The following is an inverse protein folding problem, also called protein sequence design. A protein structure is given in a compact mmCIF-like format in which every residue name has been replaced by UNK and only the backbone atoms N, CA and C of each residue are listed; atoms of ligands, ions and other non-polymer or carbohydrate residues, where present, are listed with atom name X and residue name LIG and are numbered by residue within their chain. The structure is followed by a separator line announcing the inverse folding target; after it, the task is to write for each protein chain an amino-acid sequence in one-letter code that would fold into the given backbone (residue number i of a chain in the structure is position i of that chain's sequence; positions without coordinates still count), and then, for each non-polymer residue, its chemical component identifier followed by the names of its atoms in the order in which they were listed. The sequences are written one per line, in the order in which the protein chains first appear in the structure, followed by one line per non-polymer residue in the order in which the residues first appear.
data_IF_305939007884
#
_entry.id   IF_305939007884
#
_cell.length_a   1.000
_cell.length_b   1.000
_cell.length_c   1.000
_cell.angle_alpha   90.00
_cell.angle_beta   90.00
_cell.angle_gamma   90.00
#
_symmetry.space_group_name_H-M   'P 1'
#
loop_
_entity.id
_entity.type
_entity.pdbx_description
1 polymer ?
#
# COMPACT_ATOMS: atom_id res chain seq x y z
N UNK A 1 12.38 -15.88 -8.10
CA UNK A 1 11.60 -15.06 -9.20
C UNK A 1 12.40 -14.58 -9.87
N UNK A 2 12.15 -14.79 -11.86
CA UNK A 2 13.16 -14.42 -12.50
C UNK A 2 11.94 -14.11 -14.00
N UNK A 3 12.37 -12.64 -14.32
CA UNK A 3 11.81 -12.44 -15.52
C UNK A 3 12.36 -13.08 -17.00
N UNK A 4 11.64 -13.02 -18.04
CA UNK A 4 12.22 -13.91 -18.88
C UNK A 4 11.35 -13.14 -20.60
N UNK A 5 12.33 -12.87 -21.22
CA UNK A 5 11.65 -12.46 -22.58
C UNK A 5 12.29 -12.92 -23.69
N UNK A 6 11.57 -13.76 -25.02
CA UNK A 6 12.43 -13.98 -26.36
C UNK A 6 11.92 -12.73 -26.61
N UNK A 7 13.02 -12.65 -28.19
CA UNK A 7 13.10 -11.19 -28.67
C UNK A 7 12.44 -12.10 -30.16
N UNK A 8 11.28 -11.22 -30.02
CA UNK A 8 10.77 -12.18 -31.52
C UNK A 8 10.10 -10.61 -32.17
N UNK A 9 11.26 -9.70 -32.61
CA UNK A 9 11.24 -8.71 -33.64
C UNK A 9 11.92 -8.12 -33.64
N UNK A 10 12.68 -7.11 -34.13
CA UNK A 10 13.91 -6.40 -34.49
C UNK A 10 13.99 -4.98 -34.24
N UNK A 11 12.90 -4.46 -33.51
CA UNK A 11 12.75 -3.30 -32.69
C UNK A 11 14.03 -2.77 -32.05
N UNK A 12 14.58 -3.83 -30.97
CA UNK A 12 15.51 -4.00 -30.01
C UNK A 12 16.87 -3.88 -30.83
N UNK A 13 17.90 -3.08 -30.56
CA UNK A 13 18.91 -3.75 -30.92
C UNK A 13 20.31 -3.79 -29.85
N UNK A 14 19.61 -3.85 -28.37
CA UNK A 14 20.11 -3.86 -27.57
C UNK A 14 19.28 -4.59 -26.33
N UNK A 15 20.03 -5.08 -24.87
CA UNK A 15 19.40 -5.31 -24.35
C UNK A 15 19.02 -4.47 -23.17
N UNK A 16 19.57 -3.18 -23.03
CA UNK A 16 18.39 -1.81 -22.33
C UNK A 16 17.30 -1.90 -23.35
N UNK A 17 17.29 -1.88 -24.08
CA UNK A 17 16.03 -1.14 -24.73
C UNK A 17 15.33 -2.41 -24.06
N UNK A 18 15.23 -3.99 -24.10
CA UNK A 18 13.97 -4.90 -23.93
C UNK A 18 14.29 -4.55 -22.49
N UNK A 19 15.20 -4.59 -21.70
CA UNK A 19 14.75 -4.35 -20.35
C UNK A 19 13.98 -2.96 -19.01
N UNK A 20 14.52 -1.60 -20.62
CA UNK A 20 13.14 -0.40 -19.97
C UNK A 20 11.65 -0.60 -20.72
N UNK A 21 11.68 -1.59 -21.78
CA UNK A 21 10.46 -1.11 -22.95
C UNK A 21 9.77 -2.52 -22.28
N UNK A 22 9.93 -3.69 -22.26
CA UNK A 22 9.33 -4.89 -21.57
C UNK A 22 9.12 -5.02 -19.95
N UNK A 23 10.22 -4.91 -19.73
CA UNK A 23 10.20 -5.29 -18.04
C UNK A 23 10.41 -3.89 -17.29
N UNK A 24 10.26 -2.48 -17.90
CA UNK A 24 9.83 -1.47 -17.24
C UNK A 24 10.82 -1.49 -15.88
N UNK A 25 12.43 -1.53 -16.37
CA UNK A 25 12.99 -1.63 -15.17
C UNK A 25 13.35 -0.22 -15.15
N UNK A 26 13.40 0.09 -13.26
CA UNK A 26 14.31 1.86 -13.53
C UNK A 26 15.92 1.65 -13.58
N UNK A 27 16.55 2.57 -14.29
CA UNK A 27 17.97 3.00 -14.15
C UNK A 27 18.60 2.50 -13.01
N UNK A 28 17.95 2.47 -12.20
CA UNK A 28 18.71 2.10 -10.47
C UNK A 28 19.17 0.80 -10.29
N UNK A 29 17.54 0.33 -10.78
CA UNK A 29 17.20 -0.94 -10.99
C UNK A 29 18.31 -2.20 -11.80
N UNK A 30 18.52 -1.53 -12.91
CA UNK A 30 18.98 -2.08 -14.01
C UNK A 30 20.37 -1.80 -13.65
N UNK A 31 20.83 -0.36 -13.13
CA UNK A 31 22.55 -0.93 -12.46
C UNK A 31 22.55 -1.32 -11.94
N UNK A 32 21.91 -1.94 -10.64
CA UNK A 32 22.42 -2.92 -9.85
C UNK A 32 22.30 -4.74 -10.40
N UNK A 33 21.56 -4.80 -11.21
CA UNK A 33 21.26 -5.51 -11.86
C UNK A 33 22.45 -6.01 -12.89
N UNK A 34 23.21 -4.90 -13.29
CA UNK A 34 24.28 -5.26 -14.33
C UNK A 34 25.96 -5.54 -13.38
N UNK A 35 25.83 -4.83 -12.47
CA UNK A 35 26.67 -5.05 -11.08
C UNK A 35 27.03 -6.01 -10.55
N UNK A 36 26.03 -6.96 -10.42
CA UNK A 36 25.31 -8.41 -10.15
C UNK A 36 25.52 -9.36 -10.58
N UNK A 37 25.37 -9.17 -12.13
CA UNK A 37 25.87 -9.87 -13.23
C UNK A 37 23.99 -11.23 -12.88
N UNK A 38 23.20 -10.13 -12.80
CA UNK A 38 21.67 -10.82 -12.90
C UNK A 38 20.95 -10.67 -14.10
N UNK A 39 21.55 -10.50 -15.28
CA UNK A 39 21.12 -10.24 -16.41
C UNK A 39 21.50 -11.20 -17.08
N UNK A 40 21.43 -12.17 -18.10
CA UNK A 40 21.73 -13.01 -18.92
C UNK A 40 21.08 -13.08 -20.24
N UNK A 41 21.57 -13.30 -21.68
CA UNK A 41 21.40 -13.20 -22.78
C UNK A 41 22.16 -14.90 -22.74
N UNK A 42 21.27 -15.40 -23.67
CA UNK A 42 20.87 -16.97 -24.04
C UNK A 42 21.40 -17.78 -22.31
N UNK A 43 21.38 -17.50 -20.89
CA UNK A 43 22.09 -17.99 -20.09
C UNK A 43 23.31 -17.29 -19.62
N UNK A 44 23.99 -16.35 -20.70
CA UNK A 44 25.46 -16.11 -19.78
C UNK A 44 24.99 -14.68 -19.80
N UNK A 45 25.73 -14.23 -18.69
CA UNK A 45 25.72 -12.85 -17.81
C UNK A 45 26.18 -11.92 -19.04
N UNK A 46 25.28 -10.82 -19.05
CA UNK A 46 25.72 -10.09 -20.03
C UNK A 46 25.54 -8.12 -19.58
N UNK A 47 26.48 -7.25 -20.51
CA UNK A 47 26.21 -6.05 -20.28
C UNK A 47 24.84 -5.58 -21.01
N UNK A 48 24.07 -4.64 -20.55
CA UNK A 48 23.66 -3.92 -20.95
C UNK A 48 23.65 -3.10 -22.84
N UNK A 49 24.58 -2.88 -22.96
CA UNK A 49 24.85 -2.79 -24.55
C UNK A 49 25.30 -3.85 -25.71
N UNK A 50 25.06 -5.12 -24.89
CA UNK A 50 24.86 -6.40 -25.60
C UNK A 50 23.94 -5.98 -26.85
N UNK A 51 24.54 -6.64 -27.82
CA UNK A 51 23.39 -6.38 -29.41
C UNK A 51 22.22 -8.09 -28.73
N UNK A 52 21.16 -8.00 -29.51
CA UNK A 52 19.96 -8.73 -29.41
C UNK A 52 19.35 -9.25 -30.51
N UNK A 53 19.20 -10.41 -31.09
CA UNK A 53 19.16 -11.06 -31.92
C UNK A 53 17.44 -11.16 -31.97
N UNK A 54 16.80 -12.12 -33.44
CA UNK A 54 15.64 -12.45 -32.64
C UNK A 54 15.74 -14.20 -32.31
N UNK A 55 14.81 -14.46 -31.82
CA UNK A 55 15.03 -15.75 -30.31
C UNK A 55 16.15 -15.71 -29.45
N UNK A 56 16.88 -14.81 -29.36
CA UNK A 56 17.85 -15.05 -28.03
C UNK A 56 16.66 -14.63 -27.13
N UNK A 57 17.43 -15.15 -25.96
CA UNK A 57 16.08 -15.32 -24.43
C UNK A 57 17.16 -14.62 -23.39
N UNK A 58 16.28 -13.33 -22.81
CA UNK A 58 16.93 -12.42 -22.04
C UNK A 58 15.74 -12.59 -21.17
N UNK A 59 17.12 -13.21 -20.06
CA UNK A 59 16.31 -13.37 -18.02
C UNK A 59 17.09 -12.88 -17.31
N UNK A 60 16.06 -12.10 -16.74
CA UNK A 60 16.23 -11.18 -15.21
C UNK A 60 15.82 -12.16 -13.64
N UNK A 61 17.19 -12.02 -13.31
CA UNK A 61 17.02 -13.05 -11.93
C UNK A 61 16.80 -11.56 -10.95
N UNK A 62 15.98 -11.26 -10.07
CA UNK A 62 15.49 -10.54 -9.37
C UNK A 62 15.60 -11.02 -7.62
N UNK A 63 16.49 -12.54 -7.74
CA UNK A 63 16.58 -12.93 -6.54
C UNK A 63 18.15 -13.06 -5.85
N UNK A 64 18.38 -11.44 -5.21
CA UNK A 64 19.57 -11.41 -5.26
C UNK A 64 19.58 -11.40 -3.27
N UNK A 65 20.38 -11.43 -2.25
CA UNK A 65 20.40 -10.90 -1.00
C UNK A 65 20.67 -9.51 -0.73
N UNK A 66 19.70 -8.96 0.14
CA UNK A 66 19.89 -7.62 0.64
C UNK A 66 19.48 -7.73 2.29
N UNK A 67 20.33 -6.28 2.74
CA UNK A 67 20.00 -6.40 4.21
C UNK A 67 19.01 -4.93 4.34
N UNK A 68 18.68 -5.02 5.35
CA UNK A 68 17.69 -3.26 6.18
C UNK A 68 18.39 -3.09 7.06
N UNK A 69 19.76 -2.46 7.59
CA UNK A 69 20.41 -2.34 8.60
C UNK A 69 19.96 -1.42 9.22
N UNK A 70 18.99 -0.84 9.14
CA UNK A 70 18.46 0.27 10.11
C UNK A 70 17.06 0.07 10.44
N UNK A 71 16.67 -1.54 10.46
CA UNK A 71 15.30 -2.25 11.39
C UNK A 71 15.59 -2.90 12.17
N UNK A 72 15.53 -3.26 13.16
CA UNK A 72 15.59 -3.89 14.21
C UNK A 72 14.60 -5.36 14.28
N UNK A 73 15.10 -6.76 13.94
CA UNK A 73 14.57 -7.76 14.05
C UNK A 73 13.72 -7.77 14.81
N UNK A 74 12.63 -7.70 15.46
CA UNK A 74 11.89 -7.96 16.16
C UNK A 74 10.02 -9.15 16.03
N UNK A 75 10.53 -9.97 16.97
CA UNK A 75 9.53 -11.45 17.28
C UNK A 75 8.14 -10.55 17.53
N UNK A 76 7.18 -10.75 16.34
CA UNK A 76 6.25 -10.45 16.31
C UNK A 76 4.95 -11.14 15.60
N UNK A 77 3.98 -11.38 16.07
CA UNK A 77 2.83 -11.95 14.86
C UNK A 77 2.35 -11.48 14.08
N UNK A 78 2.15 -12.03 13.10
CA UNK A 78 1.54 -11.54 11.42
C UNK A 78 0.71 -11.92 10.94
N UNK A 79 -0.74 -11.55 10.77
CA UNK A 79 -1.76 -11.84 10.38
C UNK A 79 -1.43 -12.01 8.70
N UNK A 80 -1.00 -13.21 8.22
CA UNK A 80 -0.29 -12.89 6.52
C UNK A 80 -2.10 -13.34 5.98
N UNK A 81 -2.45 -12.93 5.16
CA UNK A 81 -3.27 -12.84 4.13
C UNK A 81 -3.05 -13.52 3.13
N UNK A 82 -1.37 -12.96 2.36
CA UNK A 82 -1.19 -13.79 1.33
C UNK A 82 0.58 -13.63 1.09
N UNK A 83 1.22 -14.65 0.80
CA UNK A 83 2.84 -14.60 0.33
C UNK A 83 2.65 -15.72 -0.69
N UNK A 84 3.74 -14.70 -1.66
CA UNK A 84 4.07 -15.27 -2.80
C UNK A 84 6.19 -14.77 -3.08
N UNK A 85 6.71 -15.33 -4.20
CA UNK A 85 8.13 -15.03 -4.28
C UNK A 85 8.08 -13.10 -4.24
N UNK A 86 7.64 -11.91 -4.87
CA UNK A 86 7.21 -11.16 -4.77
C UNK A 86 6.57 -10.39 -3.96
N UNK A 87 5.81 -11.08 -3.10
CA UNK A 87 4.73 -10.14 -1.98
C UNK A 87 4.48 -10.67 -0.80
N UNK A 88 4.39 -10.20 0.07
CA UNK A 88 3.57 -10.50 1.52
C UNK A 88 2.46 -9.00 1.65
N UNK A 89 1.16 -10.17 2.09
CA UNK A 89 0.19 -9.08 2.27
C UNK A 89 -0.23 -9.34 3.66
N UNK A 90 -0.31 -8.20 4.82
CA UNK A 90 -0.85 -8.48 5.72
C UNK A 90 -2.12 -7.58 6.22
N UNK A 91 -2.74 -8.41 6.66
CA UNK A 91 -3.88 -7.48 8.20
C UNK A 91 -3.04 -6.99 8.90
N UNK A 92 -2.93 -5.54 9.01
CA UNK A 92 -2.28 -4.89 10.21
C UNK A 92 -3.23 -4.42 11.10
N UNK A 93 -2.90 -4.63 12.88
CA UNK A 93 -3.68 -4.32 13.51
C UNK A 93 -3.93 -2.75 13.76
N UNK A 94 -4.65 -2.03 14.38
CA UNK A 94 -4.27 -0.99 15.00
C UNK A 94 -3.69 -0.55 16.01
N UNK A 95 -2.97 0.39 16.48
CA UNK A 95 -1.73 0.50 17.49
C UNK A 95 -0.04 0.57 16.85
N UNK A 96 -0.21 -0.31 15.68
CA UNK A 96 1.42 -0.23 14.80
C UNK A 96 1.59 0.37 14.44
N UNK A 97 2.84 1.45 13.94
CA UNK A 97 3.24 1.72 12.81
C UNK A 97 3.48 1.28 11.78
N UNK A 98 3.76 1.35 10.24
CA UNK A 98 4.76 0.42 8.99
C UNK A 98 5.87 0.65 9.40
N UNK A 99 6.58 1.89 9.45
CA UNK A 99 7.65 1.59 9.67
C UNK A 99 8.46 2.21 10.66
N UNK A 100 9.60 2.29 11.39
CA UNK A 100 10.34 2.58 12.75
C UNK A 100 10.28 4.19 12.74
N UNK A 101 9.86 4.57 14.10
CA UNK A 101 10.19 5.92 13.72
C UNK A 101 10.80 6.40 15.96
N UNK A 102 11.20 7.26 15.52
CA UNK A 102 11.66 8.14 17.11
C UNK A 102 11.38 7.24 18.30
N UNK A 103 9.32 7.15 17.91
CA UNK A 103 8.89 6.48 19.16
C UNK A 103 8.28 5.11 19.05
N UNK A 104 8.78 4.26 17.78
CA UNK A 104 8.53 2.75 17.54
C UNK A 104 9.81 2.55 16.84
N UNK A 105 11.06 2.43 17.74
CA UNK A 105 12.10 1.99 16.68
C UNK A 105 12.36 0.72 16.94
N UNK A 106 11.49 -0.15 17.49
CA UNK A 106 11.45 -1.54 17.92
C UNK A 106 10.41 -2.52 17.57
N UNK A 107 9.23 -1.84 17.41
CA UNK A 107 7.85 -1.90 17.62
C UNK A 107 6.97 -1.88 16.02
N UNK A 108 7.29 -1.61 15.36
CA UNK A 108 6.67 -1.54 13.69
C UNK A 108 6.66 -2.81 13.06
N UNK A 109 5.27 -2.82 12.21
CA UNK A 109 5.29 -3.60 11.46
C UNK A 109 6.83 -4.17 10.98
N UNK A 110 7.51 -3.05 10.35
CA UNK A 110 8.36 -3.44 9.51
C UNK A 110 9.62 -4.31 10.68
N UNK A 111 9.48 -3.89 11.60
CA UNK A 111 10.45 -5.20 12.68
C UNK A 111 9.81 -6.22 12.89
N UNK A 112 8.72 -6.56 13.11
CA UNK A 112 8.29 -7.63 12.48
C UNK A 112 8.13 -8.88 11.36
N UNK A 113 8.29 -7.69 10.34
CA UNK A 113 8.51 -8.53 8.69
C UNK A 113 9.89 -8.99 8.88
N UNK A 114 10.37 -7.94 8.49
CA UNK A 114 12.22 -8.31 9.20
C UNK A 114 12.62 -9.93 10.18
N UNK A 115 11.60 -10.03 11.21
CA UNK A 115 11.74 -11.12 11.79
C UNK A 115 11.78 -12.34 11.16
N UNK A 116 10.32 -12.25 10.40
CA UNK A 116 9.87 -13.22 9.93
C UNK A 116 10.20 -13.46 8.76
N UNK A 117 11.12 -12.34 8.21
CA UNK A 117 11.73 -13.09 6.68
C UNK A 117 13.06 -13.66 6.92
N UNK A 118 13.72 -13.11 7.94
CA UNK A 118 14.94 -13.81 8.73
C UNK A 118 14.93 -15.22 9.45
N UNK A 119 13.60 -15.48 9.54
CA UNK A 119 13.21 -16.67 10.30
C UNK A 119 13.16 -17.92 9.07
N UNK A 120 12.73 -17.54 8.02
CA UNK A 120 12.36 -18.48 7.06
C UNK A 120 13.63 -18.05 6.01
N UNK A 121 14.61 -17.66 6.31
CA UNK A 121 15.90 -17.87 5.56
C UNK A 121 16.10 -16.35 4.06
N UNK A 122 15.03 -15.82 4.14
CA UNK A 122 14.43 -14.52 3.47
C UNK A 122 15.48 -13.60 3.54
N UNK A 123 16.58 -13.76 3.15
CA UNK A 123 17.41 -12.28 3.32
C UNK A 123 17.10 -11.14 2.22
N UNK A 124 16.07 -10.31 2.82
CA UNK A 124 15.56 -8.87 1.50
C UNK A 124 15.51 -7.64 2.08
N UNK A 125 15.50 -6.89 1.79
CA UNK A 125 15.45 -5.39 1.76
C UNK A 125 13.89 -5.11 2.27
N UNK A 126 13.25 -4.75 3.67
CA UNK A 126 12.02 -4.82 4.45
C UNK A 126 11.42 -3.60 3.17
N UNK A 127 10.15 -3.89 2.27
CA UNK A 127 9.97 -2.48 1.46
C UNK A 127 8.44 -2.60 1.68
N UNK A 128 7.72 -1.78 2.15
CA UNK A 128 6.53 -1.47 1.76
C UNK A 128 6.10 -0.96 1.32
N UNK A 129 4.90 -1.49 0.08
CA UNK A 129 3.91 -0.71 -1.19
C UNK A 129 3.27 0.38 -0.76
N UNK A 130 2.71 0.46 0.34
CA UNK A 130 1.27 1.09 0.92
C UNK A 130 1.93 1.38 1.94
N UNK A 131 1.17 2.53 2.82
CA UNK A 131 1.17 2.81 4.51
C UNK A 131 -0.20 2.86 4.30
N UNK A 132 -0.58 2.68 6.10
CA UNK A 132 -1.67 2.56 6.84
C UNK A 132 -0.95 3.72 7.69
N UNK A 133 -1.52 4.67 8.91
CA UNK A 133 -1.50 5.03 10.27
C UNK A 133 -1.30 4.23 11.35
N UNK A 134 -0.70 5.03 12.11
CA UNK A 134 -0.78 3.89 13.20
C UNK A 134 -2.30 3.34 13.58
N UNK A 135 -3.24 3.90 13.99
CA UNK A 135 -4.22 3.43 14.61
C UNK A 135 -5.07 3.11 13.06
N UNK A 136 -5.16 2.65 11.97
CA UNK A 136 -5.82 2.46 10.93
C UNK A 136 -5.40 1.24 11.06
N UNK A 137 -6.42 0.35 10.43
CA UNK A 137 -6.21 -0.97 10.62
C UNK A 137 -6.00 -1.74 8.98
N UNK A 138 -6.05 -2.94 8.42
CA UNK A 138 -6.06 -3.34 7.23
C UNK A 138 -5.14 -3.99 6.38
N UNK A 139 -5.19 -3.79 5.00
CA UNK A 139 -4.12 -4.44 4.43
C UNK A 139 -3.24 -3.94 3.86
N UNK A 140 -2.10 -4.16 4.23
CA UNK A 140 -0.72 -4.10 3.33
C UNK A 140 -0.06 -4.84 2.74
N UNK A 141 0.76 -4.14 1.81
CA UNK A 141 1.45 -4.55 1.05
C UNK A 141 2.68 -4.68 1.23
N UNK A 142 3.83 -5.75 1.54
CA UNK A 142 5.83 -5.56 1.41
C UNK A 142 5.85 -6.23 0.03
N UNK A 143 6.42 -5.57 -0.69
CA UNK A 143 7.45 -6.14 -1.76
C UNK A 143 8.59 -6.91 -1.28
N UNK A 144 8.81 -8.13 -2.04
CA UNK A 144 9.99 -8.91 -1.81
C UNK A 144 11.35 -8.34 -2.43
N UNK A 145 11.12 -7.51 -3.25
CA UNK A 145 12.33 -7.28 -4.32
C UNK A 145 11.59 -5.77 -4.81
N UNK A 146 12.71 -5.38 -5.58
CA UNK A 146 12.99 -3.61 -5.84
C UNK A 146 11.89 -3.46 -7.41
N UNK A 147 11.97 -4.69 -7.47
CA UNK A 147 11.10 -4.64 -9.20
C UNK A 147 9.57 -4.56 -8.77
N UNK A 148 9.00 -5.67 -7.91
CA UNK A 148 7.63 -5.71 -7.12
C UNK A 148 7.46 -4.33 -6.74
N UNK A 149 8.04 -3.33 -6.10
CA UNK A 149 7.79 -2.50 -5.32
C UNK A 149 7.46 -1.11 -6.40
N UNK A 150 8.73 -1.20 -7.19
CA UNK A 150 8.59 0.08 -8.13
C UNK A 150 7.22 -0.24 -8.95
N UNK A 151 6.96 -1.21 -9.58
CA UNK A 151 5.84 -1.78 -10.63
C UNK A 151 4.30 -1.51 -9.69
N UNK A 152 4.16 -2.12 -8.20
CA UNK A 152 3.09 -1.46 -7.73
C UNK A 152 2.71 0.26 -7.50
N UNK A 153 4.24 0.58 -7.25
CA UNK A 153 3.87 1.96 -6.78
C UNK A 153 3.39 2.84 -8.56
N UNK A 154 4.33 2.19 -9.36
CA UNK A 154 3.54 2.78 -10.51
C UNK A 154 2.36 2.68 -10.94
N UNK A 155 1.82 1.41 -10.40
CA UNK A 155 0.48 1.27 -10.62
C UNK A 155 -0.34 1.92 -9.99
N UNK A 156 -0.27 2.61 -8.96
CA UNK A 156 -0.40 3.57 -7.95
C UNK A 156 -1.02 4.93 -8.70
N UNK A 157 0.48 5.43 -8.69
CA UNK A 157 0.01 6.39 -9.47
C UNK A 157 -0.52 6.46 -10.98
N UNK A 158 -0.82 5.54 -11.78
CA UNK A 158 -1.62 5.63 -13.12
C UNK A 158 -3.16 4.99 -12.39
N UNK A 159 -3.68 4.71 -10.92
CA UNK A 159 -4.74 4.52 -10.67
C UNK A 159 -5.17 3.41 -10.89
N UNK A 160 -4.37 2.08 -11.55
CA UNK A 160 -4.17 0.78 -11.43
C UNK A 160 -4.53 0.03 -10.44
N UNK A 161 -3.65 0.41 -9.38
CA UNK A 161 -4.37 -0.27 -8.13
C UNK A 161 -4.88 0.09 -7.04
N UNK A 162 -6.12 -0.68 -6.68
CA UNK A 162 -7.19 0.10 -6.15
C UNK A 162 -6.94 -0.39 -4.49
N UNK A 163 -7.58 0.86 -3.87
CA UNK A 163 -7.38 0.77 -2.23
C UNK A 163 -8.84 1.39 -1.85
N UNK A 164 -9.19 0.29 -1.02
CA UNK A 164 -10.51 0.88 -0.68
C UNK A 164 -10.80 0.40 0.94
N UNK A 165 -11.32 1.27 1.80
CA UNK A 165 -11.67 1.83 3.41
C UNK A 165 -12.84 1.49 3.64
N UNK A 166 -13.18 0.85 4.36
CA UNK A 166 -14.56 1.36 5.33
C UNK A 166 -14.04 2.15 6.35
N UNK A 167 -14.83 3.06 6.75
CA UNK A 167 -14.60 4.17 7.58
C UNK A 167 -16.48 4.53 7.84
N UNK A 168 -16.27 4.31 9.56
CA UNK A 168 -17.80 5.04 10.47
C UNK A 168 -17.25 6.43 10.39
N UNK A 169 -18.10 7.58 10.33
CA UNK A 169 -18.16 8.64 10.23
C UNK A 169 -19.32 9.61 11.05
N UNK A 170 -19.11 10.57 11.41
CA UNK A 170 -20.54 11.22 12.02
C UNK A 170 -21.83 11.78 10.71
N UNK A 171 -22.90 11.29 11.57
CA UNK A 171 -24.00 12.25 10.78
C UNK A 171 -24.49 11.31 9.74
N UNK A 172 -25.14 12.28 9.45
CA UNK A 172 -26.15 11.44 8.16
C UNK A 172 -25.75 12.47 6.28
N UNK A 173 -25.44 11.99 5.03
CA UNK A 173 -25.16 12.29 4.18
C UNK A 173 -26.24 12.28 3.07
N UNK A 174 -26.25 14.01 2.38
CA UNK A 174 -27.63 14.55 1.70
C UNK A 174 -27.41 13.92 0.50
N UNK A 175 -25.64 13.60 -0.06
CA UNK A 175 -25.53 12.65 -0.79
C UNK A 175 -25.09 11.28 -0.91
N UNK A 176 -25.41 10.15 -1.14
CA UNK A 176 -25.15 8.63 -1.14
C UNK A 176 -23.60 8.20 -1.53
N UNK A 177 -23.25 8.90 -2.48
CA UNK A 177 -22.04 8.82 -2.99
C UNK A 177 -21.19 10.53 -4.17
N UNK A 178 -19.96 10.43 -3.42
CA UNK A 178 -19.38 11.54 -4.65
C UNK A 178 -17.98 11.55 -4.44
N UNK A 179 -17.21 12.79 -4.63
CA UNK A 179 -16.01 12.41 -4.99
C UNK A 179 -15.49 13.92 -4.00
N UNK A 180 -14.61 14.20 -3.11
CA UNK A 180 -14.01 14.59 -3.06
C UNK A 180 -12.69 15.27 -3.00
N UNK A 181 -12.43 16.10 -4.15
CA UNK A 181 -11.03 16.58 -4.79
C UNK A 181 -10.69 17.71 -4.40
N UNK A 182 -9.58 17.65 -2.88
CA UNK A 182 -9.23 18.81 -2.17
C UNK A 182 -7.88 18.94 -2.08
N UNK A 183 -7.22 19.40 -2.48
CA UNK A 183 -5.70 19.48 -1.98
C UNK A 183 -5.15 19.74 -0.47
N UNK A 184 -4.89 18.70 0.00
CA UNK A 184 -4.01 18.55 1.38
C UNK A 184 -2.82 18.82 1.78
N UNK A 185 -2.47 19.57 2.67
CA UNK A 185 -0.95 20.28 3.14
C UNK A 185 -1.40 20.03 4.42
N UNK A 186 0.39 20.43 5.12
CA UNK A 186 0.53 20.27 6.21
C UNK A 186 -0.10 21.73 7.21
N UNK A 187 -1.05 21.69 8.30
CA UNK A 187 -1.35 22.32 9.07
C UNK A 187 0.12 22.99 9.47
N UNK A 188 -0.41 24.38 9.47
CA UNK A 188 0.77 25.55 10.40
C UNK A 188 0.73 25.40 11.70
N UNK A 189 1.50 25.45 12.12
CA UNK A 189 2.20 24.82 13.64
C UNK A 189 2.03 23.58 13.74
N UNK A 190 1.61 22.52 13.09
CA UNK A 190 1.31 21.47 13.30
C UNK A 190 2.27 20.11 12.75
N UNK A 191 3.19 19.45 13.70
CA UNK A 191 3.96 18.24 13.35
C UNK A 191 3.24 17.23 12.36
N UNK A 192 1.91 17.30 12.86
CA UNK A 192 1.16 15.85 12.65
C UNK A 192 0.22 16.18 11.39
N UNK A 193 -0.66 16.97 11.66
CA UNK A 193 -2.05 17.44 11.25
C UNK A 193 -1.77 17.77 9.79
N UNK A 194 -2.97 17.67 9.01
CA UNK A 194 -3.39 17.87 7.87
C UNK A 194 -4.78 18.92 7.85
N UNK A 195 -4.74 19.65 6.87
CA UNK A 195 -5.59 20.78 6.08
C UNK A 195 -6.21 20.29 4.97
N UNK A 196 -7.32 20.47 4.33
CA UNK A 196 -7.38 21.13 3.31
C UNK A 196 -6.87 22.62 3.14
N UNK A 197 -6.16 22.39 1.66
CA UNK A 197 -5.34 24.33 1.75
C UNK A 197 -5.15 24.21 -0.10
N UNK A 198 -5.20 24.94 -0.62
CA UNK A 198 -5.03 25.60 -2.12
C UNK A 198 -3.88 24.87 -2.37
N UNK A 199 -2.32 25.59 -1.05
CA UNK A 199 -1.22 24.86 -1.44
C UNK A 199 -0.66 23.48 -1.34
N UNK A 200 -1.77 22.74 -1.20
CA UNK A 200 -2.21 21.46 -0.73
C UNK A 200 -1.74 20.29 -2.03
N UNK A 201 -0.79 19.43 -1.55
CA UNK A 201 -0.90 18.15 -2.98
C UNK A 201 -2.26 17.67 -3.39
N UNK A 202 -2.21 17.18 -4.49
CA UNK A 202 -3.57 16.70 -5.05
C UNK A 202 -4.00 15.50 -4.11
N UNK A 203 -5.22 15.61 -3.83
CA UNK A 203 -5.78 14.37 -3.31
C UNK A 203 -7.14 14.07 -3.59
N UNK A 204 -7.64 13.13 -4.30
CA UNK A 204 -9.14 12.57 -4.12
C UNK A 204 -9.05 11.40 -3.76
N UNK A 205 -10.60 11.56 -3.14
CA UNK A 205 -11.21 10.49 -2.54
C UNK A 205 -12.67 10.11 -3.03
N UNK A 206 -12.84 9.18 -3.68
CA UNK A 206 -14.22 8.26 -4.00
C UNK A 206 -15.21 8.13 -2.82
N UNK A 207 -16.30 8.41 -2.60
CA UNK A 207 -17.28 7.79 -1.57
C UNK A 207 -18.15 7.33 -1.83
N UNK A 208 -18.90 6.45 -0.93
CA UNK A 208 -20.43 5.59 -1.28
C UNK A 208 -20.79 5.58 0.25
N UNK A 209 -21.87 5.37 0.61
CA UNK A 209 -22.28 5.54 1.95
C UNK A 209 -23.04 4.23 1.58
N UNK A 210 -22.73 3.22 2.49
CA UNK A 210 -23.38 1.46 2.32
C UNK A 210 -24.49 1.83 3.24
N UNK A 211 -24.18 2.58 4.60
CA UNK A 211 -25.57 2.32 5.64
C UNK A 211 -25.66 3.02 6.49
N UNK A 212 -26.52 3.88 6.94
CA UNK A 212 -26.66 4.93 7.80
C UNK A 212 -27.56 4.78 9.02
N UNK A 213 -27.30 5.55 10.19
CA UNK A 213 -28.17 5.94 11.41
C UNK A 213 -28.68 7.20 11.20
N UNK A 214 -28.99 7.35 12.42
CA UNK A 214 -29.67 8.67 12.79
C UNK A 214 -28.51 9.85 13.44
N UNK A 215 -27.22 8.98 13.57
CA UNK A 215 -25.93 9.25 14.17
C UNK A 215 -25.08 8.97 13.40
N UNK A 216 -24.37 8.60 12.84
CA UNK A 216 -23.63 7.87 11.47
C UNK A 216 -23.95 7.39 10.79
N UNK A 217 -22.67 7.28 9.73
CA UNK A 217 -23.08 6.31 8.47
C UNK A 217 -21.92 5.85 8.19
N UNK A 218 -21.55 4.49 7.51
CA UNK A 218 -20.81 3.43 7.14
C UNK A 218 -20.48 3.82 5.57
N UNK A 219 -19.24 4.21 5.46
CA UNK A 219 -18.86 4.62 4.20
C UNK A 219 -17.77 4.40 3.42
N UNK A 220 -17.91 3.27 2.51
CA UNK A 220 -16.93 2.88 1.61
C UNK A 220 -16.04 4.25 0.56
N UNK A 221 -14.38 4.22 1.10
CA UNK A 221 -13.89 5.42 0.63
C UNK A 221 -12.79 4.71 -0.43
N UNK A 222 -12.80 4.64 -1.78
CA UNK A 222 -12.19 4.64 -3.01
C UNK A 222 -10.73 5.34 -2.77
N UNK A 223 -9.57 5.81 -2.65
CA UNK A 223 -8.55 6.39 -2.52
C UNK A 223 -7.40 6.45 -4.12
N UNK A 224 -7.83 7.68 -5.24
CA UNK A 224 -7.56 7.69 -5.90
C UNK A 224 -5.71 8.45 -6.08
N UNK A 225 -5.42 9.32 -4.51
CA UNK A 225 -4.54 9.31 -4.08
C UNK A 225 -4.09 9.24 -2.87
N UNK A 226 -2.80 8.97 -2.13
CA UNK A 226 -2.33 8.49 -0.84
C UNK A 226 -1.58 9.55 -0.03
N UNK A 227 -2.41 10.62 0.21
CA UNK A 227 -2.18 11.89 1.17
C UNK A 227 -1.85 11.31 2.94
N UNK A 228 -1.05 12.24 3.61
CA UNK A 228 -1.03 11.42 5.03
C UNK A 228 -2.45 11.88 5.69
N UNK A 229 -3.16 11.25 6.07
CA UNK A 229 -4.45 11.18 6.82
C UNK A 229 -5.68 11.63 5.92
N UNK A 230 -5.55 11.33 4.44
CA UNK A 230 -6.52 12.11 3.63
C UNK A 230 -8.09 11.72 3.83
N UNK A 231 -8.04 10.18 3.95
CA UNK A 231 -9.63 9.77 4.82
C UNK A 231 -10.56 10.68 5.59
N UNK A 232 -9.53 10.85 6.73
CA UNK A 232 -9.90 11.93 7.88
C UNK A 232 -9.86 12.80 7.65
N UNK A 233 -8.97 13.57 7.32
CA UNK A 233 -9.04 15.20 6.89
C UNK A 233 -10.27 15.25 5.80
N UNK A 234 -10.68 14.78 4.34
CA UNK A 234 -11.59 14.92 3.80
C UNK A 234 -12.48 14.60 4.21
N UNK A 235 -13.42 13.62 4.88
CA UNK A 235 -14.08 13.45 5.65
C UNK A 235 -14.49 14.72 6.73
N UNK A 236 -13.60 14.52 7.42
CA UNK A 236 -13.42 15.97 8.65
C UNK A 236 -14.27 17.68 7.99
N UNK A 237 -13.18 17.72 6.78
CA UNK A 237 -13.85 18.78 6.13
C UNK A 237 -15.36 19.45 5.57
N UNK A 238 -15.84 17.57 4.79
CA UNK A 238 -17.15 17.79 4.61
C UNK A 238 -18.18 17.89 5.55
N UNK A 239 -17.92 17.73 6.94
CA UNK A 239 -18.90 17.60 8.32
C UNK A 239 -19.08 16.75 8.53
N UNK A 240 -18.04 15.41 8.43
CA UNK A 240 -18.44 13.74 8.48
C UNK A 240 -17.23 13.14 8.86
N UNK A 241 -16.49 14.02 10.53
CA UNK A 241 -15.45 13.27 11.05
C UNK A 241 -15.65 11.89 11.35
N UNK A 242 -14.50 10.93 11.43
CA UNK A 242 -14.62 9.72 11.57
C UNK A 242 -14.55 9.53 13.10
N UNK A 243 -15.79 8.60 13.50
CA UNK A 243 -15.80 8.32 14.64
C UNK A 243 -14.68 7.58 15.19
N UNK A 244 -13.99 8.52 16.97
CA UNK A 244 -13.03 7.92 17.68
C UNK A 244 -12.14 8.77 17.51
N UNK A 245 -12.23 10.09 16.55
CA UNK A 245 -10.82 10.00 15.17
C UNK A 245 -10.46 11.16 16.45
N UNK A 246 -9.83 11.11 17.25
CA UNK A 246 -9.22 12.17 18.21
C UNK A 246 -8.56 13.36 17.65
N UNK A 247 -8.22 13.41 16.43
CA UNK A 247 -7.20 14.30 15.64
C UNK A 247 -8.09 15.57 14.94
N UNK A 248 -9.24 14.69 14.25
CA UNK A 248 -9.90 15.51 13.56
C UNK A 248 -11.65 15.77 13.52
N UNK A 249 -12.29 15.08 14.48
CA UNK A 249 -13.21 14.10 15.04
C UNK A 249 -13.52 14.71 16.21
N UNK A 250 -14.18 13.91 16.88
CA UNK A 250 -14.43 13.66 18.87
C UNK A 250 -13.61 12.63 19.21
N UNK A 251 -13.56 12.29 20.29
CA UNK A 251 -13.19 10.99 21.34
C UNK A 251 -14.73 10.15 20.84
N UNK A 252 -14.50 9.16 21.43
CA UNK A 252 -15.84 8.08 21.71
C UNK A 252 -15.76 7.11 22.53
N UNK A 253 -16.49 6.97 23.27
CA UNK A 253 -16.56 5.61 24.07
C UNK A 253 -16.89 4.64 23.49
N UNK A 254 -17.23 4.60 22.11
CA UNK A 254 -17.83 3.69 21.59
C UNK A 254 -16.10 2.84 20.86
N UNK A 255 -15.65 3.68 20.63
CA UNK A 255 -14.21 3.43 19.73
C UNK A 255 -12.66 4.12 20.37
N UNK A 256 -11.94 3.62 20.88
CA UNK A 256 -10.34 4.54 21.01
C UNK A 256 -9.60 4.85 19.73
N UNK A 257 -9.57 4.84 18.41
CA UNK A 257 -9.26 4.94 17.67
C UNK A 257 -10.38 5.78 16.46
N UNK A 258 -9.61 6.30 15.45
CA UNK A 258 -10.36 6.69 14.17
C UNK A 258 -11.00 5.37 13.29
N UNK A 259 -12.07 5.15 13.63
CA UNK A 259 -13.08 4.07 12.81
C UNK A 259 -12.35 3.67 11.45
N UNK A 260 -11.26 3.36 11.03
CA UNK A 260 -10.91 3.68 9.27
C UNK A 260 -10.32 1.97 9.52
N UNK A 261 -10.71 1.66 8.21
CA UNK A 261 -9.92 -0.08 7.80
C UNK A 261 -9.95 -0.18 6.28
N UNK A 262 -8.84 -0.79 6.18
CA UNK A 262 -8.42 -1.06 4.60
C UNK A 262 -8.70 -2.35 4.33
N UNK A 263 -9.89 -2.56 3.70
CA UNK A 263 -10.57 -3.76 3.85
C UNK A 263 -10.32 -4.38 2.67
N UNK A 264 -10.43 -3.51 1.68
CA UNK A 264 -9.79 -4.15 -0.21
C UNK A 264 -8.50 -3.57 -0.89
N UNK A 265 -7.69 -4.52 -1.58
CA UNK A 265 -7.05 -3.95 -2.44
C UNK A 265 -6.90 -4.85 -3.44
N UNK A 266 -7.04 -4.38 -5.29
CA UNK A 266 -6.84 -4.73 -5.85
C UNK A 266 -5.32 -4.68 -6.84
N UNK A 267 -4.76 -5.31 -7.66
CA UNK A 267 -3.25 -4.63 -8.72
C UNK A 267 -3.38 -5.80 -9.15
N UNK A 268 -2.57 -5.36 -10.60
CA UNK A 268 -1.57 -6.86 -11.50
C UNK A 268 -0.71 -7.10 -10.81
N UNK A 269 -0.56 -8.18 -10.54
CA UNK A 269 0.57 -8.77 -10.29
C UNK A 269 1.90 -8.60 -11.60
N UNK A 270 3.18 -8.01 -10.86
CA UNK A 270 3.75 -7.54 -11.75
C UNK A 270 4.25 -8.07 -13.13
N UNK A 271 4.67 -9.45 -12.77
CA UNK A 271 5.17 -10.56 -13.37
C UNK A 271 4.65 -11.40 -14.01
N UNK A 272 3.29 -11.72 -13.65
CA UNK A 272 2.32 -12.71 -14.23
C UNK A 272 1.17 -11.97 -15.34
N UNK A 273 0.89 -10.40 -14.83
CA UNK A 273 0.16 -9.88 -15.25
C UNK A 273 -1.48 -9.94 -14.87
N UNK A 274 -1.23 -10.94 -14.27
CA UNK A 274 -3.00 -11.37 -13.38
C UNK A 274 -3.31 -10.09 -12.57
N UNK A 275 -5.24 -10.16 -12.55
CA UNK A 275 -5.12 -9.38 -11.53
C UNK A 275 -5.34 -9.96 -10.00
N UNK A 276 -4.88 -9.87 -9.24
CA UNK A 276 -4.92 -10.32 -7.92
C UNK A 276 -5.57 -9.28 -6.81
N UNK A 277 -6.95 -9.80 -6.43
CA UNK A 277 -7.49 -8.78 -5.02
C UNK A 277 -7.49 -9.85 -4.28
N UNK A 278 -7.73 -9.39 -2.70
CA UNK A 278 -7.40 -9.46 -1.52
C UNK A 278 -8.57 -8.59 -0.66
N UNK A 279 -9.28 -9.15 0.19
CA UNK A 279 -10.29 -8.49 1.01
C UNK A 279 -9.52 -8.68 2.55
N UNK A 280 -10.00 -8.79 3.65
CA UNK A 280 -9.82 -8.79 4.90
C UNK A 280 -11.33 -8.24 6.32
N UNK A 281 -11.82 -9.02 6.75
CA UNK A 281 -12.77 -8.77 7.66
C UNK A 281 -12.53 -7.71 8.62
N UNK A 282 -13.89 -6.93 9.00
CA UNK A 282 -13.48 -5.69 9.80
C UNK A 282 -12.95 -6.56 11.27
N UNK A 283 -12.24 -5.21 12.06
CA UNK A 283 -11.62 -5.57 13.21
C UNK A 283 -13.01 -5.30 14.14
N UNK A 284 -13.14 -6.11 15.48
CA UNK A 284 -14.05 -6.25 16.10
C UNK A 284 -14.45 -5.47 16.97
N UNK A 285 -13.66 -4.12 17.07
CA UNK A 285 -13.92 -2.38 17.75
C UNK A 285 -14.80 -2.34 16.72
N UNK A 286 -14.62 -2.05 15.20
CA UNK A 286 -15.59 -1.48 14.22
C UNK A 286 -16.81 -2.45 14.19
N UNK A 287 -16.58 -3.32 14.23
CA UNK A 287 -17.75 -4.36 13.63
C UNK A 287 -18.77 -4.29 14.93
N UNK A 288 -18.52 -4.34 16.26
CA UNK A 288 -19.24 -3.98 17.38
C UNK A 288 -19.71 -2.44 17.14
N UNK A 289 -18.84 -1.69 16.65
CA UNK A 289 -19.47 -0.10 16.69
C UNK A 289 -20.72 -0.22 15.83
N UNK A 290 -20.54 -0.82 14.36
CA UNK A 290 -21.95 -0.97 13.40
C UNK A 290 -23.64 -1.43 14.16
N UNK A 291 -22.75 -2.94 14.96
CA UNK A 291 -23.92 -3.46 15.18
C UNK A 291 -24.75 -3.25 16.43
N UNK A 292 -23.74 -2.18 17.70
CA UNK A 292 -24.58 -2.05 18.43
C UNK A 292 -25.07 -0.72 17.39
N UNK A 293 -25.41 0.22 17.19
CA UNK A 293 -26.08 1.22 16.87
C UNK A 293 -27.15 0.51 15.77
N UNK A 294 -26.56 0.11 14.96
CA UNK A 294 -28.09 -0.45 14.26
C UNK A 294 -29.08 -0.94 14.97
N UNK A 295 -28.74 -1.73 16.34
CA UNK A 295 -29.76 -1.87 17.30
C UNK A 295 -30.98 -0.89 17.67
N UNK A 296 -30.14 0.02 17.92
CA UNK A 296 -30.66 1.30 18.52
C UNK A 296 -31.87 2.37 17.72
N UNK A 297 -32.12 1.62 16.40
CA UNK A 297 -32.92 2.70 15.59
C UNK A 297 -34.55 1.45 15.11
N UNK A 298 -34.56 0.77 16.01
CA UNK A 298 -35.76 -0.42 16.09
C UNK A 298 -36.73 -0.04 17.77
N UNK A 299 -35.93 1.00 18.87
CA UNK A 299 -36.71 0.86 19.89
C UNK A 299 -37.47 2.70 19.82
#
# INVERSE_FOLDING_TARGET
MTLKYVVNNTFYTNINQVLKQEFHISARLLHKLILSKHVCLNSVPVDTRNGVSINDIITVNLDFEEESENIVSTKMDLNIIYEDDGLLILNKPAGITVHPSILHYTDSLSNGVKYYFESIGLKRKIRPVNRLDLNTSGLIIFAKNEYVQEALIQQMNNHVFTKEYIAVVSGTFDKKAGIINLPIARKENSIIERCVSENGQTAITEYEVLNETNFFSVVKCKLLTGRTHQIRVHMSYIGHPLIGDSLYGSSSDLINRQALHCNFVSFEEPVSHKVLSFSCELPEDMDILIKIRCQNTFS
#
